data_IF_066390562247
#
_entry.id   IF_066390562247
#
_cell.length_a   1.000
_cell.length_b   1.000
_cell.length_c   1.000
_cell.angle_alpha   90.00
_cell.angle_beta   90.00
_cell.angle_gamma   90.00
#
_symmetry.space_group_name_H-M   'P 1'
#
loop_
_entity.id
_entity.type
_entity.pdbx_description
1 polymer ?
#
# COMPACT_ATOMS: atom_id res chain seq x y z
N UNK A 1 -5.65 3.46 -23.20
CA UNK A 1 -5.60 2.27 -21.83
C UNK A 1 -4.49 2.38 -21.16
N UNK A 2 -4.04 2.26 -20.12
CA UNK A 2 -2.92 1.79 -19.64
C UNK A 2 -3.00 0.33 -19.30
N UNK A 3 -1.59 -0.45 -19.15
CA UNK A 3 -1.14 -1.71 -19.49
C UNK A 3 -2.38 -2.49 -18.40
N UNK A 4 -2.99 -1.79 -17.43
CA UNK A 4 -3.23 -2.55 -16.05
C UNK A 4 -5.27 -2.80 -17.04
N UNK A 5 -5.49 -1.56 -17.39
CA UNK A 5 -6.58 -1.74 -18.36
C UNK A 5 -7.03 -2.80 -19.66
N UNK A 6 -5.84 -2.64 -20.22
CA UNK A 6 -5.62 -3.54 -21.07
C UNK A 6 -5.85 -4.89 -20.82
N UNK A 7 -4.70 -5.19 -19.96
CA UNK A 7 -4.70 -6.32 -19.08
C UNK A 7 -6.37 -6.76 -18.50
N UNK A 8 -7.33 -5.95 -17.90
CA UNK A 8 -8.59 -5.90 -17.41
C UNK A 8 -9.67 -6.34 -18.39
N UNK A 9 -9.35 -5.63 -19.55
CA UNK A 9 -10.11 -5.44 -20.58
C UNK A 9 -10.29 -6.51 -21.70
N UNK A 10 -9.08 -6.85 -22.32
CA UNK A 10 -8.32 -7.34 -23.37
C UNK A 10 -8.12 -8.66 -23.19
N UNK A 11 -7.31 -9.23 -22.21
CA UNK A 11 -6.50 -10.69 -21.67
C UNK A 11 -7.79 -11.30 -20.93
N UNK A 12 -7.62 -12.92 -20.75
CA UNK A 12 -8.04 -13.69 -20.27
C UNK A 12 -7.49 -13.57 -18.96
N UNK A 13 -8.76 -13.92 -17.69
CA UNK A 13 -8.29 -13.77 -16.45
C UNK A 13 -8.40 -15.05 -16.01
N UNK A 14 -7.01 -15.82 -15.28
CA UNK A 14 -7.59 -17.52 -14.30
C UNK A 14 -7.97 -17.30 -12.97
N UNK A 15 -7.98 -16.04 -12.39
CA UNK A 15 -8.86 -15.50 -11.30
C UNK A 15 -9.38 -14.56 -11.44
N UNK A 16 -10.50 -14.19 -10.58
CA UNK A 16 -11.22 -13.11 -10.49
C UNK A 16 -10.71 -11.77 -10.09
N UNK A 17 -10.89 -10.68 -10.74
CA UNK A 17 -10.49 -9.63 -10.19
C UNK A 17 -11.40 -8.80 -10.14
N UNK A 18 -11.16 -7.95 -9.03
CA UNK A 18 -12.04 -7.14 -8.35
C UNK A 18 -11.53 -5.67 -8.29
N UNK A 19 -11.51 -4.86 -8.86
CA UNK A 19 -10.81 -3.12 -8.65
C UNK A 19 -11.68 -2.13 -9.81
N UNK A 20 -12.09 -1.17 -8.73
CA UNK A 20 -12.44 0.15 -9.00
C UNK A 20 -12.13 0.27 -10.37
N UNK A 21 -12.72 0.76 -11.50
CA UNK A 21 -12.11 1.08 -12.85
C UNK A 21 -10.90 2.41 -12.96
N UNK A 22 -11.52 3.44 -11.92
CA UNK A 22 -10.50 4.13 -11.57
C UNK A 22 -8.95 4.09 -10.34
N UNK A 23 -9.02 2.81 -10.34
CA UNK A 23 -7.93 2.12 -9.29
C UNK A 23 -6.69 2.04 -10.81
N UNK A 24 -7.43 1.87 -11.90
CA UNK A 24 -5.85 1.55 -12.94
C UNK A 24 -5.06 2.10 -13.17
N UNK A 25 -5.69 3.55 -13.71
CA UNK A 25 -5.05 4.91 -13.85
C UNK A 25 -4.16 5.15 -12.33
N UNK A 26 -4.24 4.87 -11.41
CA UNK A 26 -3.49 5.60 -10.36
C UNK A 26 -2.58 4.20 -9.90
N UNK A 27 -2.96 3.21 -10.12
CA UNK A 27 -1.39 2.23 -10.01
C UNK A 27 -0.79 2.16 -11.37
N UNK A 28 -1.28 2.81 -12.41
CA UNK A 28 -0.38 3.32 -13.87
C UNK A 28 0.95 4.26 -13.59
N UNK A 29 -0.45 5.34 -12.86
CA UNK A 29 0.40 6.72 -12.64
C UNK A 29 2.08 6.18 -11.46
N UNK A 30 1.06 5.81 -10.78
CA UNK A 30 2.22 5.67 -9.27
C UNK A 30 3.37 4.13 -9.42
N UNK A 31 3.29 3.43 -10.47
CA UNK A 31 3.39 1.61 -10.32
C UNK A 31 4.70 1.71 -11.89
N UNK A 32 4.30 2.40 -12.90
CA UNK A 32 5.07 2.28 -13.95
C UNK A 32 6.25 2.45 -13.86
N UNK A 33 7.01 3.12 -13.06
CA UNK A 33 8.18 3.72 -13.04
C UNK A 33 8.63 1.80 -12.66
N UNK A 34 8.26 1.13 -11.89
CA UNK A 34 8.93 -0.18 -11.51
C UNK A 34 8.68 -1.03 -12.66
N UNK A 35 7.86 -1.18 -13.72
CA UNK A 35 7.94 -2.08 -15.10
C UNK A 35 8.76 -2.35 -15.36
N UNK A 36 9.36 -3.82 -15.85
CA UNK A 36 10.35 -4.27 -16.13
C UNK A 36 11.76 -4.01 -15.06
N UNK A 37 11.50 -3.66 -14.26
CA UNK A 37 12.47 -3.27 -12.72
C UNK A 37 12.37 -4.37 -12.18
N UNK A 38 12.00 -5.58 -12.15
CA UNK A 38 11.73 -6.82 -11.04
C UNK A 38 11.60 -6.48 -9.76
N UNK A 39 10.66 -5.61 -9.45
CA UNK A 39 9.98 -4.90 -7.96
C UNK A 39 9.31 -5.89 -7.09
N UNK A 40 9.74 -5.74 -6.10
CA UNK A 40 9.34 -6.83 -4.73
C UNK A 40 8.31 -5.84 -4.71
N UNK A 41 7.04 -7.03 -4.50
CA UNK A 41 5.60 -6.10 -4.06
C UNK A 41 4.66 -7.10 -3.29
N UNK A 42 4.28 -6.67 -2.09
CA UNK A 42 3.37 -7.13 -1.47
C UNK A 42 1.77 -6.85 -1.28
N UNK A 43 1.00 -7.66 -1.43
CA UNK A 43 -0.20 -7.27 -1.41
C UNK A 43 -1.25 -8.15 -0.14
N UNK A 44 -1.19 -7.10 0.36
CA UNK A 44 -2.13 -7.78 1.44
C UNK A 44 -3.45 -7.60 1.48
N UNK A 45 -4.76 -9.13 1.42
CA UNK A 45 -5.71 -8.86 0.58
C UNK A 45 -5.72 -10.02 -0.61
N UNK A 46 -5.58 -11.62 -0.42
CA UNK A 46 -5.04 -11.90 -1.56
C UNK A 46 -6.05 -12.00 -2.25
N UNK A 47 -7.72 -12.81 -1.45
CA UNK A 47 -8.74 -13.18 -1.71
C UNK A 47 -8.63 -14.18 -3.46
N UNK A 48 -9.67 -14.43 -4.23
CA UNK A 48 -9.65 -15.01 -5.49
C UNK A 48 -7.60 -15.44 -6.15
N UNK A 49 -6.77 -14.29 -6.13
CA UNK A 49 -5.73 -13.75 -6.47
C UNK A 49 -5.73 -13.00 -7.82
N UNK A 50 -6.56 -12.36 -8.23
CA UNK A 50 -6.74 -11.78 -9.62
C UNK A 50 -5.70 -10.74 -9.60
N UNK A 51 -5.58 -10.08 -8.20
CA UNK A 51 -4.52 -8.86 -7.78
C UNK A 51 -3.37 -9.24 -8.63
N UNK A 52 -3.05 -10.03 -7.60
CA UNK A 52 -1.37 -11.00 -7.89
C UNK A 52 -1.04 -11.53 -9.36
N UNK A 53 -2.27 -12.21 -9.94
CA UNK A 53 -2.18 -12.13 -11.64
C UNK A 53 -2.17 -11.18 -12.57
N UNK A 54 -2.89 -10.06 -11.79
CA UNK A 54 -2.66 -8.68 -12.80
C UNK A 54 -1.11 -8.03 -12.46
N UNK A 55 -1.02 -7.77 -11.50
CA UNK A 55 0.48 -7.24 -11.33
C UNK A 55 1.61 -8.07 -11.40
N UNK A 56 1.49 -9.81 -11.70
CA UNK A 56 2.62 -10.65 -12.01
C UNK A 56 2.32 -10.44 -14.20
N UNK A 57 1.61 -9.92 -14.61
CA UNK A 57 1.34 -9.46 -15.99
C UNK A 57 1.95 -7.80 -15.97
N UNK A 58 1.72 -7.25 -14.91
CA UNK A 58 1.37 -5.26 -15.20
C UNK A 58 3.10 -5.36 -14.94
N UNK A 59 4.05 -5.71 -13.70
CA UNK A 59 5.17 -6.12 -13.70
C UNK A 59 5.97 -6.56 -14.78
N UNK A 60 5.68 -7.70 -15.19
CA UNK A 60 6.64 -8.33 -15.97
C UNK A 60 7.27 -9.67 -15.13
N UNK A 61 8.54 -10.11 -16.29
CA UNK A 61 9.11 -10.92 -15.70
C UNK A 61 10.58 -10.87 -14.62
N UNK A 62 10.77 -11.34 -13.27
CA UNK A 62 11.53 -11.10 -12.56
C UNK A 62 10.93 -10.47 -11.25
N UNK A 63 9.48 -10.06 -11.54
CA UNK A 63 8.89 -9.63 -10.04
C UNK A 63 8.56 -10.17 -9.52
N UNK A 64 8.23 -9.90 -7.78
CA UNK A 64 8.51 -10.94 -6.80
C UNK A 64 7.09 -10.32 -6.18
N UNK A 65 6.11 -11.24 -6.48
CA UNK A 65 5.02 -11.20 -5.48
C UNK A 65 5.04 -11.94 -4.17
N UNK A 66 4.40 -11.04 -3.03
CA UNK A 66 4.44 -11.58 -1.93
C UNK A 66 2.52 -11.37 -1.36
N UNK A 67 1.95 -12.14 -0.82
CA UNK A 67 0.76 -12.10 -0.47
C UNK A 67 0.64 -12.72 1.25
N UNK A 68 -0.52 -11.47 1.62
CA UNK A 68 -1.21 -11.80 3.00
C UNK A 68 -2.56 -12.09 2.85
N UNK A 69 -3.31 -12.96 3.49
CA UNK A 69 -4.48 -13.19 3.63
C UNK A 69 -4.91 -13.88 4.92
N UNK A 70 -6.18 -13.56 5.41
CA UNK A 70 -6.46 -14.62 6.32
C UNK A 70 -7.49 -15.73 6.14
N UNK A 71 -7.66 -15.80 5.26
CA UNK A 71 -8.10 -17.44 4.75
C UNK A 71 -7.43 -17.88 3.43
N UNK A 72 -7.07 -17.37 2.26
CA UNK A 72 -7.14 -17.46 0.50
C UNK A 72 -5.56 -17.87 0.77
N UNK A 73 -4.73 -16.79 1.23
CA UNK A 73 -3.07 -17.79 1.15
C UNK A 73 -2.77 -19.12 1.33
N UNK A 74 -3.98 -20.36 0.67
CA UNK A 74 -3.43 -21.51 1.08
C UNK A 74 -3.98 -21.97 -0.55
N UNK A 75 -4.08 -21.23 -0.98
CA UNK A 75 -4.71 -21.69 -2.50
C UNK A 75 -3.19 -22.30 -3.25
N UNK A 76 -3.63 -22.95 -3.49
CA UNK A 76 -2.15 -23.92 -4.63
C UNK A 76 -2.31 -23.50 -5.99
N UNK A 77 -3.12 -23.25 -6.00
CA UNK A 77 -3.08 -22.62 -7.85
C UNK A 77 -2.15 -21.34 -7.89
N UNK A 78 -2.97 -20.48 -6.69
CA UNK A 78 -2.02 -19.25 -6.98
C UNK A 78 -0.10 -19.37 -7.29
N UNK A 79 0.32 -20.20 -6.23
CA UNK A 79 2.10 -20.53 -6.77
C UNK A 79 1.75 -21.29 -7.84
N UNK A 80 1.17 -22.06 -8.40
CA UNK A 80 1.41 -23.07 -9.84
C UNK A 80 1.03 -22.10 -10.89
N UNK A 81 0.31 -21.37 -10.98
CA UNK A 81 0.00 -20.41 -12.48
C UNK A 81 0.52 -19.34 -11.98
N UNK A 82 1.04 -19.06 -10.86
CA UNK A 82 1.93 -17.12 -11.20
C UNK A 82 2.92 -17.31 -10.58
N UNK A 83 4.11 -17.93 -11.51
CA UNK A 83 5.35 -17.81 -11.09
C UNK A 83 6.15 -17.08 -10.88
N UNK A 84 5.95 -15.50 -10.62
CA UNK A 84 6.51 -14.91 -9.85
C UNK A 84 6.27 -14.67 -8.58
N UNK A 85 4.88 -15.16 -7.83
CA UNK A 85 4.82 -15.62 -6.56
C UNK A 85 5.71 -16.47 -6.19
N UNK A 86 6.57 -15.66 -5.03
CA UNK A 86 7.19 -16.07 -4.23
C UNK A 86 6.54 -16.78 -2.96
N UNK A 87 5.88 -15.83 -2.38
CA UNK A 87 5.22 -16.54 -0.86
C UNK A 87 3.90 -16.33 -0.73
N UNK A 88 3.01 -16.72 -0.09
CA UNK A 88 1.70 -16.59 0.35
C UNK A 88 1.61 -16.96 1.70
N UNK A 89 1.14 -15.68 2.57
CA UNK A 89 1.50 -16.13 3.76
C UNK A 89 0.03 -16.03 4.62
N UNK A 90 -0.85 -16.59 5.85
CA UNK A 90 -1.54 -16.62 6.20
C UNK A 90 -1.72 -15.81 7.35
N UNK A 91 -2.52 -14.77 7.72
CA UNK A 91 -2.31 -13.79 8.27
C UNK A 91 -3.02 -12.79 8.55
N UNK A 92 -3.55 -12.52 9.79
CA UNK A 92 -4.22 -11.09 9.65
C UNK A 92 -3.71 -10.02 10.45
N UNK A 93 -3.90 -8.81 8.94
CA UNK A 93 -3.65 -8.00 9.03
C UNK A 93 -3.77 -7.20 10.34
N UNK A 94 -4.98 -6.78 11.23
CA UNK A 94 -5.37 -6.33 12.13
C UNK A 94 -4.86 -6.86 13.30
N UNK A 95 -3.52 -8.14 13.40
CA UNK A 95 -2.74 -8.49 14.28
C UNK A 95 -1.12 -8.16 14.71
N UNK A 96 -0.65 -6.94 15.09
CA UNK A 96 0.41 -6.53 15.50
C UNK A 96 1.58 -7.58 15.57
N UNK A 97 1.26 -9.03 16.84
CA UNK A 97 2.41 -9.98 16.96
C UNK A 97 2.61 -10.52 15.43
N UNK A 98 1.74 -10.67 14.48
CA UNK A 98 1.77 -11.50 13.05
C UNK A 98 2.75 -10.59 12.01
N UNK A 99 2.59 -9.16 12.17
CA UNK A 99 3.54 -8.41 11.20
C UNK A 99 4.56 -8.15 11.53
N UNK A 100 4.83 -8.25 13.34
CA UNK A 100 6.27 -8.09 13.36
C UNK A 100 6.93 -9.38 13.53
N UNK A 101 6.41 -10.98 13.14
CA UNK A 101 6.86 -12.45 12.92
C UNK A 101 7.41 -12.11 11.33
N UNK A 102 6.21 -11.55 10.54
CA UNK A 102 6.19 -11.45 9.70
C UNK A 102 7.77 -11.01 8.91
N UNK A 103 7.65 -9.99 9.31
CA UNK A 103 8.80 -8.87 8.68
C UNK A 103 10.17 -8.76 9.15
N UNK A 104 10.14 -10.21 10.06
CA UNK A 104 11.40 -11.15 10.53
C UNK A 104 11.95 -11.93 9.48
N UNK A 105 11.57 -11.96 8.69
CA UNK A 105 11.53 -13.18 7.52
C UNK A 105 11.67 -12.52 6.18
N UNK A 106 11.01 -11.70 5.92
CA UNK A 106 10.58 -10.94 4.21
C UNK A 106 11.44 -9.75 4.48
N UNK A 107 11.88 -9.86 2.48
CA UNK A 107 12.64 -8.49 2.92
C UNK A 107 11.58 -7.58 2.08
N UNK A 108 12.12 -6.22 2.52
CA UNK A 108 11.70 -4.70 2.09
C UNK A 108 10.97 -4.89 0.73
N UNK A 109 9.86 -3.98 0.72
CA UNK A 109 9.28 -4.16 -0.79
C UNK A 109 9.06 -2.71 -1.34
N UNK A 110 9.31 -2.92 -3.08
CA UNK A 110 9.17 -1.46 -3.38
C UNK A 110 7.54 -0.84 -3.11
N UNK A 111 6.87 -1.92 -3.17
CA UNK A 111 5.29 -1.72 -3.27
C UNK A 111 4.94 -2.59 -1.96
N UNK A 112 3.61 -1.78 -1.20
CA UNK A 112 2.65 -2.41 -0.68
C UNK A 112 1.60 -1.59 -0.94
N UNK A 113 0.70 -3.09 -1.16
CA UNK A 113 -0.63 -2.37 -1.12
C UNK A 113 -1.86 -3.07 -0.01
N UNK A 114 -2.28 -2.21 0.83
CA UNK A 114 -3.38 -2.44 1.81
C UNK A 114 -4.66 -3.36 1.17
N UNK A 115 -5.05 -3.92 0.56
CA UNK A 115 -6.70 -3.66 -0.06
C UNK A 115 -7.12 -5.01 0.46
N UNK A 116 -7.19 -5.45 2.23
CA UNK A 116 -7.06 -6.33 2.70
C UNK A 116 -8.65 -6.56 3.17
N UNK A 117 -9.06 -6.27 4.31
CA UNK A 117 -10.12 -6.53 5.51
C UNK A 117 -11.10 -5.04 5.57
N UNK A 118 -10.43 -4.13 5.21
CA UNK A 118 -11.10 -2.85 4.75
C UNK A 118 -11.63 -2.04 6.23
N UNK A 119 -11.37 -2.44 7.45
CA UNK A 119 -12.20 -2.21 9.05
C UNK A 119 -10.78 -1.28 9.25
N UNK A 120 -11.20 0.07 9.68
CA UNK A 120 -10.29 0.66 10.49
C UNK A 120 -9.12 0.38 11.36
N UNK A 121 -8.92 -0.32 12.01
CA UNK A 121 -8.05 -0.92 12.78
C UNK A 121 -7.29 -1.76 11.97
N UNK A 122 -7.96 -2.70 11.20
CA UNK A 122 -6.57 -3.11 10.24
C UNK A 122 -5.61 -2.41 9.00
N UNK A 123 -6.59 -1.31 8.65
CA UNK A 123 -5.75 -0.35 7.41
C UNK A 123 -4.92 0.10 8.40
N UNK A 124 -5.09 0.91 9.99
CA UNK A 124 -4.33 1.49 10.84
C UNK A 124 -3.04 0.24 11.06
N UNK A 125 -3.46 -0.82 11.38
CA UNK A 125 -2.45 -2.04 11.79
C UNK A 125 -1.71 -2.19 10.77
N UNK A 126 -1.86 -2.15 9.60
CA UNK A 126 -0.88 -2.52 8.65
C UNK A 126 0.07 -1.34 8.37
N UNK A 127 -0.82 -0.31 7.97
CA UNK A 127 0.09 1.40 7.88
C UNK A 127 1.03 1.02 9.09
N UNK A 128 1.01 1.17 10.39
CA UNK A 128 1.60 1.42 11.39
C UNK A 128 2.82 0.53 11.32
N UNK A 129 2.32 -0.81 11.17
CA UNK A 129 3.40 -2.04 10.99
C UNK A 129 4.51 -2.04 9.97
N UNK A 130 3.96 -2.08 8.69
CA UNK A 130 4.58 -2.57 7.53
C UNK A 130 4.91 -0.63 6.67
N UNK A 131 4.71 0.41 7.25
CA UNK A 131 5.10 1.77 6.32
C UNK A 131 6.60 1.49 6.43
N UNK A 132 7.46 1.56 7.23
CA UNK A 132 8.71 1.44 7.67
C UNK A 132 9.12 0.13 6.79
N UNK A 133 8.75 -0.85 6.46
CA UNK A 133 9.37 -1.87 5.54
C UNK A 133 8.64 -1.42 4.16
N UNK A 134 8.52 -0.68 3.46
CA UNK A 134 8.64 -0.14 2.13
C UNK A 134 10.03 0.53 2.32
N UNK A 135 10.67 0.20 1.07
CA UNK A 135 12.05 0.51 0.92
C UNK A 135 11.63 2.29 0.44
N UNK A 136 13.33 2.65 0.77
CA UNK A 136 13.41 4.18 0.63
C UNK A 136 13.14 4.39 -0.90
N UNK A 137 12.45 5.02 -1.34
CA UNK A 137 11.86 5.41 -3.00
C UNK A 137 10.69 4.68 -3.36
N UNK A 138 10.15 3.59 -2.16
CA UNK A 138 9.01 2.56 -2.60
C UNK A 138 7.88 3.22 -2.50
N UNK A 139 6.77 2.80 -2.41
CA UNK A 139 5.64 3.34 -2.63
C UNK A 139 4.72 2.34 -1.39
N UNK A 140 3.58 2.78 -0.68
CA UNK A 140 2.52 2.03 0.05
C UNK A 140 1.14 2.66 -0.42
N UNK A 141 0.51 2.40 -1.01
CA UNK A 141 -1.49 2.29 -1.71
C UNK A 141 -1.92 1.49 -0.48
N UNK A 142 -2.92 2.46 0.25
CA UNK A 142 -4.14 1.95 0.30
C UNK A 142 -4.82 1.66 -0.83
N UNK A 143 -6.27 1.05 -0.13
CA UNK A 143 -7.58 0.74 -1.20
C UNK A 143 -8.45 1.16 -0.29
N UNK A 144 -9.95 1.11 -1.12
CA UNK A 144 -11.62 0.91 -0.57
C UNK A 144 -11.37 1.83 1.05
N UNK A 145 -10.75 3.48 0.98
CA UNK A 145 -10.89 4.48 1.80
C UNK A 145 -12.20 4.71 2.26
N UNK A 146 -13.31 4.22 1.15
CA UNK A 146 -14.61 4.88 1.42
C UNK A 146 -15.41 4.22 2.13
N UNK A 147 -14.73 3.24 2.89
CA UNK A 147 -14.88 2.05 4.04
C UNK A 147 -15.49 3.37 5.46
N UNK A 148 -14.26 4.14 5.69
CA UNK A 148 -13.92 5.01 6.63
C UNK A 148 -15.28 5.86 6.89
N UNK A 149 -16.04 5.97 5.85
CA UNK A 149 -17.46 6.42 6.21
C UNK A 149 -18.77 6.05 6.29
N UNK A 150 -18.21 4.31 6.15
CA UNK A 150 -19.33 3.21 6.47
C UNK A 150 -19.41 2.67 7.86
N UNK A 151 -20.60 2.91 8.47
CA UNK A 151 -20.80 2.13 9.43
C UNK A 151 -20.17 0.71 9.68
N UNK A 152 -20.28 -0.16 9.05
CA UNK A 152 -20.63 -1.42 8.64
C UNK A 152 -18.82 -1.63 8.83
N UNK A 153 -18.10 -1.08 8.28
CA UNK A 153 -16.51 -1.15 8.40
C UNK A 153 -15.45 -0.62 9.85
N UNK A 154 -16.59 0.25 11.18
CA UNK A 154 -15.82 1.09 12.05
C UNK A 154 -16.63 2.35 11.28
N UNK A 155 -16.58 2.68 9.81
CA UNK A 155 -16.74 4.22 9.33
C UNK A 155 -17.92 5.20 10.47
N UNK A 156 -17.46 6.09 9.39
CA UNK A 156 -18.61 7.33 9.79
C UNK A 156 -17.88 8.73 9.37
N UNK A 157 -18.78 10.14 8.74
CA UNK A 157 -18.56 10.60 8.46
C UNK A 157 -17.96 11.67 9.26
N UNK A 158 -16.16 11.78 9.19
CA UNK A 158 -15.74 12.80 10.00
C UNK A 158 -15.22 11.87 11.26
N UNK A 159 -15.63 10.62 11.46
CA UNK A 159 -15.65 9.76 12.69
C UNK A 159 -14.38 9.71 13.09
N UNK A 160 -13.54 9.99 14.10
CA UNK A 160 -12.42 9.39 15.24
C UNK A 160 -12.37 8.78 14.87
N UNK A 161 -10.98 8.33 14.79
CA UNK A 161 -10.38 6.65 14.48
C UNK A 161 -10.74 5.59 13.10
N UNK A 162 -11.30 6.19 12.35
CA UNK A 162 -11.57 5.84 10.44
C UNK A 162 -9.93 6.47 9.82
N UNK A 163 -9.78 5.72 9.22
CA UNK A 163 -8.31 5.50 8.65
C UNK A 163 -8.48 6.43 7.61
N UNK A 164 -9.51 7.53 7.22
CA UNK A 164 -9.43 8.76 6.56
C UNK A 164 -8.89 9.95 7.66
N UNK A 165 -9.66 9.72 8.93
CA UNK A 165 -8.81 10.74 9.60
C UNK A 165 -7.62 10.24 10.61
N UNK A 166 -7.30 8.87 10.34
CA UNK A 166 -6.36 8.72 10.84
C UNK A 166 -4.87 9.35 9.21
N UNK A 167 -5.27 9.09 8.41
CA UNK A 167 -4.01 9.87 7.32
C UNK A 167 -4.36 11.34 6.73
N UNK A 168 -5.42 11.91 7.68
CA UNK A 168 -5.43 13.27 7.34
C UNK A 168 -4.28 14.23 8.19
N UNK A 169 -3.83 13.22 9.19
CA UNK A 169 -2.41 14.27 10.38
C UNK A 169 -1.33 14.03 9.24
N UNK A 170 -1.67 12.96 8.43
CA UNK A 170 0.11 13.29 7.44
C UNK A 170 0.36 14.15 6.61
N UNK A 171 -0.64 15.14 6.32
CA UNK A 171 -0.90 16.70 5.41
C UNK A 171 0.39 17.11 6.66
N UNK A 172 0.01 17.30 7.87
CA UNK A 172 0.70 18.19 9.02
C UNK A 172 1.91 17.42 9.06
N UNK A 173 2.59 16.16 9.16
CA UNK A 173 3.60 15.03 9.63
C UNK A 173 4.69 15.82 8.38
N UNK A 174 4.17 16.23 7.04
CA UNK A 174 4.85 16.37 5.91
C UNK A 174 5.31 17.47 5.96
N UNK A 175 4.48 18.75 6.29
CA UNK A 175 4.93 20.15 6.70
C UNK A 175 4.88 20.28 8.07
N UNK A 176 5.91 19.69 9.11
CA UNK A 176 6.27 19.91 10.25
C UNK A 176 7.42 20.59 10.62
N UNK A 177 8.21 20.59 9.40
CA UNK A 177 9.27 21.59 9.13
C UNK A 177 9.22 23.08 9.37
N UNK A 178 7.82 23.10 9.25
CA UNK A 178 7.33 24.84 9.29
C UNK A 178 6.41 24.98 10.49
N UNK A 179 6.28 23.93 11.45
CA UNK A 179 5.47 24.40 12.50
C UNK A 179 6.68 25.14 13.91
N UNK A 180 6.35 26.18 14.29
CA UNK A 180 7.87 27.10 14.80
C UNK A 180 8.70 26.27 15.77
N UNK A 181 7.60 25.39 16.68
CA UNK A 181 8.69 24.63 17.83
C UNK A 181 8.86 23.52 17.57
N UNK A 182 9.44 22.79 17.16
CA UNK A 182 10.56 21.87 17.72
C UNK A 182 10.81 20.79 19.13
N UNK A 183 10.16 21.64 19.90
CA UNK A 183 10.00 20.60 21.16
C UNK A 183 8.81 20.16 20.93
N UNK A 184 7.36 20.08 20.63
CA UNK A 184 6.02 19.74 20.78
C UNK A 184 5.88 18.96 19.34
N UNK A 185 7.00 18.77 18.55
CA UNK A 185 6.48 17.89 17.55
C UNK A 185 6.38 16.78 17.74
N UNK A 186 5.36 15.45 17.85
CA UNK A 186 5.31 14.32 18.18
C UNK A 186 6.41 13.49 17.37
N UNK A 187 7.79 12.27 17.99
CA UNK A 187 8.67 12.24 17.80
C UNK A 187 8.37 11.12 16.33
N UNK A 188 6.77 10.58 16.37
CA UNK A 188 6.38 10.34 15.05
C UNK A 188 6.23 11.14 13.74
N UNK A 189 5.76 12.29 13.91
CA UNK A 189 5.98 13.31 12.71
C UNK A 189 7.47 13.71 12.29
N UNK A 190 7.95 13.69 13.28
CA UNK A 190 9.75 14.09 12.71
C UNK A 190 10.45 12.66 12.04
N UNK A 191 10.03 11.45 12.12
CA UNK A 191 9.72 10.64 11.46
C UNK A 191 9.27 10.17 10.40
N UNK A 192 8.28 10.47 10.16
CA UNK A 192 7.78 10.02 9.26
C UNK A 192 7.75 11.64 7.96
N UNK A 193 8.08 12.81 8.71
CA UNK A 193 8.45 13.89 7.34
C UNK A 193 9.68 13.60 6.85
N UNK A 194 10.49 12.90 7.23
CA UNK A 194 12.10 12.57 6.87
C UNK A 194 11.61 11.43 5.91
N UNK A 195 10.84 10.56 6.46
CA UNK A 195 11.15 9.22 5.63
C UNK A 195 9.33 9.58 3.97
N UNK A 196 8.82 10.20 4.24
CA UNK A 196 8.05 10.13 3.52
C UNK A 196 8.24 11.68 2.63
N UNK A 197 8.03 11.33 1.35
CA UNK A 197 8.17 12.55 -0.03
C UNK A 197 6.45 13.18 -0.21
N UNK A 198 5.57 12.34 -0.20
CA UNK A 198 4.31 12.95 -0.90
C UNK A 198 3.08 11.97 -0.83
N UNK A 199 1.99 12.78 -0.67
CA UNK A 199 0.98 11.86 -0.27
C UNK A 199 -0.20 12.34 -1.38
N UNK A 200 -0.69 10.92 -1.58
CA UNK A 200 -1.65 11.33 -3.33
C UNK A 200 -2.98 10.88 -2.54
N UNK A 201 -3.83 11.63 -2.60
CA UNK A 201 -5.07 11.52 -1.93
C UNK A 201 -6.17 11.46 -3.55
N UNK A 202 -6.57 10.03 -3.63
CA UNK A 202 -7.85 9.74 -4.69
C UNK A 202 -9.32 9.19 -4.49
N UNK A 203 -10.18 9.42 -4.88
CA UNK A 203 -11.50 8.57 -4.39
C UNK A 203 -11.05 7.10 -3.84
N UNK A 204 -11.61 7.38 -2.54
CA UNK A 204 -11.36 5.78 -1.78
C UNK A 204 -9.59 5.40 -2.15
N UNK A 205 -8.64 5.79 -2.52
CA UNK A 205 -7.52 5.37 -2.14
C UNK A 205 -6.39 6.25 -1.78
N UNK A 206 -5.50 6.01 -0.99
CA UNK A 206 -4.51 6.69 -0.83
C UNK A 206 -2.72 6.20 -0.96
N UNK A 207 -1.69 7.05 -1.26
CA UNK A 207 -0.65 6.40 -2.33
C UNK A 207 0.18 7.33 -1.15
N UNK A 208 1.21 6.85 -0.50
CA UNK A 208 2.51 7.81 0.16
C UNK A 208 4.04 7.15 -0.77
N UNK A 209 4.39 8.29 -1.31
CA UNK A 209 5.80 8.01 -1.70
C UNK A 209 7.03 8.15 -0.67
N UNK A 210 7.53 7.19 -0.71
CA UNK A 210 9.11 7.13 0.58
C UNK A 210 9.61 7.31 -0.22
N UNK A 211 10.85 8.46 0.88
CA UNK A 211 12.17 8.92 0.43
C UNK A 211 13.21 8.60 1.60
N UNK A 212 14.19 8.48 1.19
CA UNK A 212 15.33 8.32 2.53
C UNK A 212 15.48 9.64 3.08
N UNK A 213 15.75 9.96 4.16
CA UNK A 213 16.46 11.09 4.48
C UNK A 213 16.12 12.64 4.16
N UNK A 214 14.80 12.78 3.84
CA UNK A 214 14.33 13.55 3.36
C UNK A 214 14.77 15.03 4.36
N UNK A 215 15.67 16.37 3.46
CA UNK A 215 16.13 17.47 3.87
C UNK A 215 14.91 18.43 4.06
N UNK A 216 15.28 19.41 5.19
CA UNK A 216 14.23 20.62 5.16
C UNK A 216 14.78 21.14 3.95
N UNK A 217 13.44 21.45 3.59
CA UNK A 217 13.08 22.14 2.03
C UNK A 217 14.23 23.82 1.98
N UNK A 218 14.64 23.87 1.04
CA UNK A 218 15.08 25.28 0.79
C UNK A 218 14.70 25.91 0.02
N UNK A 219 14.58 27.49 0.21
CA UNK A 219 13.85 28.56 -0.71
C UNK A 219 15.16 28.49 -1.81
N UNK A 220 14.71 28.88 -2.85
CA UNK A 220 15.89 28.98 -3.86
C UNK A 220 16.00 30.24 -3.67
N UNK A 221 17.53 30.75 -3.95
CA UNK A 221 18.10 32.40 -4.32
C UNK A 221 18.94 32.56 -5.20
N UNK A 222 18.31 33.12 -6.34
CA UNK A 222 19.33 34.17 -7.05
C UNK A 222 20.23 35.16 -6.55
#
# INVERSE_FOLDING_TARGET
MNKLEEYFYDKPHKFPVHKWHHYFEIYDRHFSKYVGKQPSVLEVGIDAGGGLEMFNDYFGEGCRLYGVDSTHASNPRLEKELPNVVELTKGDQGNVEFWKEYKERIPKFDIIIDDGGHHMKQQITTFECMYDHVKDDGIYLCEDLHTSYWHRWGGGYKRSGTFIEYTKNFIDYIHAWHTADVADSHVSDIVFRKKTNSIHFYDSVVVLEKRADKEKPQVSRR
#
